data_IF_361509994057
#
_entry.id   IF_361509994057
#
_cell.length_a   1.000
_cell.length_b   1.000
_cell.length_c   1.000
_cell.angle_alpha   90.00
_cell.angle_beta   90.00
_cell.angle_gamma   90.00
#
_symmetry.space_group_name_H-M   'P 1'
#
loop_
_entity.id
_entity.type
_entity.pdbx_description
1 polymer ?
#
# COMPACT_ATOMS: atom_id res chain seq x y z
N UNK A 1 19.32 6.22 0.51
CA UNK A 1 19.04 5.48 2.44
C UNK A 1 21.13 5.26 2.32
N UNK A 2 21.46 4.74 1.66
CA UNK A 2 23.40 4.29 1.88
C UNK A 2 24.30 5.01 1.62
N UNK A 3 23.90 6.34 1.08
CA UNK A 3 25.05 7.30 0.00
C UNK A 3 24.77 8.66 1.44
N UNK A 4 23.72 9.23 1.59
CA UNK A 4 23.96 10.25 2.95
C UNK A 4 23.08 9.28 3.93
N UNK A 5 24.42 9.62 4.95
CA UNK A 5 24.30 9.17 6.65
C UNK A 5 23.94 9.97 7.40
N UNK A 6 23.57 9.81 8.44
CA UNK A 6 23.50 10.54 9.77
C UNK A 6 24.69 10.52 10.67
N UNK A 7 25.58 11.14 10.30
CA UNK A 7 26.94 11.39 11.39
C UNK A 7 28.17 10.81 10.82
N UNK A 8 28.76 10.93 9.56
CA UNK A 8 29.95 10.86 8.86
C UNK A 8 29.87 9.43 8.58
N UNK A 9 29.34 8.80 8.66
CA UNK A 9 29.21 6.99 8.40
C UNK A 9 28.84 6.04 9.35
N UNK A 10 28.43 6.71 10.61
CA UNK A 10 27.93 5.94 12.03
C UNK A 10 26.52 5.49 11.73
N UNK A 11 25.45 6.00 11.27
CA UNK A 11 24.09 5.36 10.66
C UNK A 11 23.80 6.04 9.43
N UNK A 12 23.09 4.58 8.70
CA UNK A 12 22.87 4.79 6.97
C UNK A 12 21.44 5.76 7.28
N UNK A 13 21.36 6.28 6.43
CA UNK A 13 19.75 7.19 6.22
C UNK A 13 18.98 5.81 6.44
N UNK A 14 17.76 6.08 7.27
CA UNK A 14 16.29 5.17 7.44
C UNK A 14 15.60 5.80 7.03
N UNK A 15 14.31 4.96 5.85
CA UNK A 15 13.17 5.55 5.33
C UNK A 15 12.49 4.94 4.94
N UNK A 16 11.44 4.69 5.48
CA UNK A 16 9.99 3.86 5.65
C UNK A 16 9.09 4.19 4.47
N UNK A 17 9.24 3.17 3.60
CA UNK A 17 8.23 3.61 2.51
C UNK A 17 6.83 3.08 2.63
N UNK A 18 6.19 3.79 2.40
CA UNK A 18 4.38 3.32 2.55
C UNK A 18 3.33 3.35 1.49
N UNK A 19 3.07 2.08 0.78
CA UNK A 19 2.16 1.63 0.13
C UNK A 19 0.61 1.42 0.21
N UNK A 20 -0.70 1.62 -0.49
CA UNK A 20 -1.78 1.29 -0.62
C UNK A 20 -1.87 -0.20 -1.18
N UNK A 21 -2.49 -1.12 -0.59
CA UNK A 21 -2.75 -2.66 -1.32
C UNK A 21 -3.57 -2.51 -2.65
N UNK A 22 -3.81 -1.46 -2.75
CA UNK A 22 -4.29 -1.74 -4.29
C UNK A 22 -3.48 -0.87 -5.07
N UNK A 23 -2.19 -0.97 -4.42
CA UNK A 23 -1.59 -0.48 -5.93
C UNK A 23 -1.05 -1.75 -6.56
N UNK A 24 -0.88 -1.95 -8.19
CA UNK A 24 -0.27 -2.73 -9.21
C UNK A 24 0.53 -3.53 -8.85
N UNK A 25 1.87 -2.78 -8.32
CA UNK A 25 3.48 -3.36 -8.04
C UNK A 25 3.03 -3.90 -6.30
N UNK A 26 1.51 -4.47 -5.67
CA UNK A 26 1.70 -4.61 -4.21
C UNK A 26 2.74 -6.23 -4.02
N UNK A 27 2.59 -7.05 -5.21
CA UNK A 27 3.61 -8.03 -4.47
C UNK A 27 4.55 -7.99 -4.78
N UNK A 28 5.25 -7.16 -5.34
CA UNK A 28 6.53 -6.80 -5.78
C UNK A 28 6.67 -6.10 -4.23
N UNK A 29 6.32 -5.24 -4.28
CA UNK A 29 6.22 -4.58 -2.76
C UNK A 29 6.81 -4.86 -1.75
N UNK A 30 5.85 -6.43 -1.33
CA UNK A 30 6.03 -7.21 -0.35
C UNK A 30 7.63 -8.23 -0.56
N UNK A 31 7.97 -8.33 -1.88
CA UNK A 31 9.35 -8.74 -1.77
C UNK A 31 10.53 -8.51 -1.51
N UNK A 32 10.96 -6.51 -1.63
CA UNK A 32 11.78 -5.97 -1.73
C UNK A 32 12.74 -6.27 -0.45
N UNK A 33 12.50 -6.42 0.88
CA UNK A 33 13.04 -6.79 2.20
C UNK A 33 13.50 -8.37 2.35
N UNK A 34 13.02 -9.13 1.47
CA UNK A 34 13.69 -10.38 1.71
C UNK A 34 14.95 -10.86 1.85
N UNK A 35 15.31 -11.86 1.98
CA UNK A 35 16.69 -12.12 2.15
C UNK A 35 17.07 -13.02 1.17
N UNK A 36 16.25 -13.80 0.38
CA UNK A 36 16.64 -14.70 -1.05
C UNK A 36 15.84 -13.85 -2.13
N UNK A 37 16.31 -13.94 -3.70
CA UNK A 37 15.90 -13.31 -4.53
C UNK A 37 16.88 -12.98 -5.45
N UNK A 38 16.66 -12.15 -6.44
CA UNK A 38 17.90 -11.38 -7.51
C UNK A 38 17.98 -10.08 -6.75
N UNK A 39 19.31 -9.66 -6.75
CA UNK A 39 19.40 -8.66 -5.89
C UNK A 39 19.12 -6.72 -6.24
N UNK A 40 18.68 -7.26 -7.85
CA UNK A 40 18.43 -5.98 -8.66
C UNK A 40 16.74 -5.80 -8.62
N UNK A 41 16.10 -6.81 -7.51
CA UNK A 41 14.82 -6.29 -6.87
C UNK A 41 14.38 -6.91 -5.63
N UNK A 42 15.29 -6.31 -4.93
CA UNK A 42 15.60 -5.98 -3.82
C UNK A 42 16.00 -4.14 -3.59
N UNK A 43 15.46 -4.06 -1.97
CA UNK A 43 15.57 -2.48 -1.49
C UNK A 43 16.17 -3.09 0.14
N UNK A 44 16.66 -3.94 0.10
CA UNK A 44 16.54 -4.18 1.93
C UNK A 44 17.10 -3.15 3.07
N UNK A 45 17.72 -2.09 2.51
CA UNK A 45 18.30 -1.23 3.36
C UNK A 45 17.25 -0.19 3.45
N UNK A 46 15.67 -0.08 3.09
CA UNK A 46 14.76 0.47 3.76
C UNK A 46 13.59 -0.45 4.53
N UNK A 47 12.61 0.17 5.06
CA UNK A 47 11.46 -0.20 5.94
C UNK A 47 10.24 0.07 4.85
N UNK A 48 9.27 -0.84 5.46
CA UNK A 48 8.20 -0.94 4.62
C UNK A 48 7.24 -0.66 5.14
N UNK A 49 5.63 -0.13 5.58
CA UNK A 49 4.59 -0.20 5.84
C UNK A 49 3.50 -0.17 4.41
N UNK A 50 2.19 -0.55 5.16
CA UNK A 50 1.12 -0.59 4.35
C UNK A 50 0.10 0.59 4.54
N UNK A 51 -0.05 1.05 3.96
CA UNK A 51 -1.48 2.31 4.48
C UNK A 51 -2.79 1.78 3.98
N UNK A 52 -3.37 0.84 5.11
CA UNK A 52 -4.47 -0.03 4.73
C UNK A 52 -5.64 1.14 4.79
N UNK A 53 -6.53 0.97 3.64
CA UNK A 53 -8.16 0.93 4.23
C UNK A 53 -9.03 0.07 4.09
N UNK A 54 -10.15 0.59 5.11
CA UNK A 54 -11.01 -0.49 5.97
C UNK A 54 -11.65 -1.60 4.97
N UNK A 55 -11.74 -0.63 3.79
CA UNK A 55 -12.32 -2.01 2.70
C UNK A 55 -11.32 -3.08 2.34
N UNK A 56 -10.00 -2.72 2.15
CA UNK A 56 -9.55 -3.99 1.82
C UNK A 56 -9.80 -5.21 3.12
N UNK A 57 -9.90 -4.85 4.50
CA UNK A 57 -9.91 -5.85 5.44
C UNK A 57 -11.24 -6.39 5.31
N UNK A 58 -12.64 -5.62 5.28
CA UNK A 58 -13.42 -5.97 4.66
C UNK A 58 -13.67 -6.87 3.87
N UNK A 59 -12.86 -7.01 2.47
CA UNK A 59 -12.63 -7.86 1.13
C UNK A 59 -12.05 -9.09 1.81
N UNK A 60 -10.94 -8.77 2.77
CA UNK A 60 -10.46 -10.08 3.29
C UNK A 60 -11.03 -10.81 4.15
N UNK A 61 -11.95 -10.42 4.88
CA UNK A 61 -12.93 -11.17 6.01
C UNK A 61 -13.78 -11.68 5.14
N UNK A 62 -14.82 -11.15 4.00
CA UNK A 62 -15.70 -11.65 3.75
C UNK A 62 -15.14 -12.58 1.87
N UNK A 63 -13.61 -12.78 2.12
CA UNK A 63 -13.27 -13.57 1.12
C UNK A 63 -13.88 -13.13 -0.43
N UNK A 64 -13.75 -11.86 -0.54
CA UNK A 64 -14.21 -11.05 -1.59
C UNK A 64 -12.62 -10.74 -2.22
N UNK A 65 -12.75 -10.19 -3.54
CA UNK A 65 -11.89 -9.92 -4.82
C UNK A 65 -11.33 -8.46 -4.38
N UNK A 66 -10.33 -7.99 -4.43
CA UNK A 66 -9.70 -6.86 -4.59
C UNK A 66 -9.04 -7.13 -5.61
N UNK A 67 -9.40 -5.80 -6.37
CA UNK A 67 -8.30 -5.25 -8.02
C UNK A 67 -7.89 -4.22 -7.67
N UNK A 68 -6.55 -4.59 -8.67
CA UNK A 68 -5.19 -3.72 -8.63
C UNK A 68 -4.86 -2.29 -9.54
N UNK A 69 -4.87 -1.42 -9.35
CA UNK A 69 -4.76 -0.45 -10.06
C UNK A 69 -3.20 0.35 -10.29
N UNK A 70 -3.08 0.46 -11.46
CA UNK A 70 -2.09 2.23 -11.98
C UNK A 70 -2.47 3.07 -11.27
N UNK A 71 -1.71 3.89 -10.37
CA UNK A 71 -1.61 5.10 -9.96
C UNK A 71 -2.27 6.59 -11.09
N UNK A 72 -1.84 5.79 -12.20
CA UNK A 72 -1.58 6.67 -13.29
C UNK A 72 -3.48 6.96 -14.09
N UNK A 73 -4.22 5.39 -13.72
CA UNK A 73 -5.62 5.31 -14.05
C UNK A 73 -6.46 5.69 -13.18
N UNK A 74 -6.05 5.51 -11.61
CA UNK A 74 -6.88 5.50 -10.37
C UNK A 74 -7.09 7.03 -10.12
N UNK A 75 -7.78 7.75 -11.02
CA UNK A 75 -8.27 9.03 -10.91
C UNK A 75 -9.57 9.33 -11.25
N UNK A 76 -10.34 9.89 -10.71
CA UNK A 76 -11.48 10.74 -11.22
C UNK A 76 -11.20 12.11 -11.78
N UNK A 77 -11.72 11.98 -12.89
CA UNK A 77 -11.09 13.04 -14.30
C UNK A 77 -11.95 14.27 -13.59
N UNK A 78 -13.20 14.12 -13.08
CA UNK A 78 -13.84 15.56 -12.74
C UNK A 78 -13.76 16.34 -11.34
N UNK A 79 -12.92 15.38 -10.52
CA UNK A 79 -13.15 15.73 -9.57
C UNK A 79 -10.84 16.32 -9.35
N UNK A 80 -10.01 14.90 -10.09
CA UNK A 80 -8.47 15.53 -10.32
C UNK A 80 -8.02 14.60 -9.16
N UNK A 81 -9.29 14.25 -8.13
CA UNK A 81 -8.64 12.95 -7.16
C UNK A 81 -7.91 11.74 -7.50
N UNK A 82 -6.87 11.09 -7.05
CA UNK A 82 -6.83 9.71 -7.31
C UNK A 82 -6.89 8.85 -6.11
N UNK A 83 -7.08 7.35 -5.73
CA UNK A 83 -7.18 6.85 -4.77
C UNK A 83 -6.23 7.18 -3.17
N UNK A 84 -5.35 7.68 -3.72
CA UNK A 84 -4.11 8.19 -2.68
C UNK A 84 -4.74 9.79 -1.84
N UNK A 85 -5.86 10.27 -2.36
CA UNK A 85 -6.31 11.40 -1.84
C UNK A 85 -7.75 11.40 -0.96
N UNK A 86 -7.86 10.35 -0.88
CA UNK A 86 -9.57 10.04 -0.49
C UNK A 86 -9.16 8.22 0.37
N UNK A 87 -10.61 9.04 1.46
CA UNK A 87 -10.05 8.08 2.33
C UNK A 87 -11.94 7.79 3.01
N UNK A 88 -12.05 6.33 3.61
CA UNK A 88 -13.32 6.16 3.78
C UNK A 88 -14.02 6.32 3.00
N UNK A 89 -15.48 6.37 3.21
CA UNK A 89 -16.72 6.51 2.15
C UNK A 89 -16.39 6.76 0.96
N UNK A 90 -15.34 8.10 0.97
CA UNK A 90 -15.10 8.81 -0.53
C UNK A 90 -14.25 7.87 -1.36
N UNK A 91 -13.30 7.34 -0.51
CA UNK A 91 -12.47 5.94 -0.86
C UNK A 91 -13.20 4.70 -1.53
N UNK A 92 -14.32 4.13 -0.86
CA UNK A 92 -14.71 2.91 -1.16
C UNK A 92 -15.57 3.54 -2.61
N UNK A 93 -16.56 4.36 -2.53
CA UNK A 93 -17.28 4.99 -3.75
C UNK A 93 -16.13 4.93 -5.20
N UNK A 94 -14.99 5.92 -4.77
CA UNK A 94 -14.11 5.79 -5.90
C UNK A 94 -13.52 4.54 -6.62
N UNK A 95 -13.10 3.68 -5.32
CA UNK A 95 -12.59 2.41 -5.73
C UNK A 95 -13.40 1.68 -6.40
N UNK A 96 -14.94 1.38 -5.88
CA UNK A 96 -15.96 0.60 -6.43
C UNK A 96 -16.40 1.02 -8.14
N UNK A 97 -16.40 2.41 -7.93
CA UNK A 97 -16.65 3.09 -9.28
C UNK A 97 -15.72 2.69 -10.67
N UNK A 98 -14.23 3.10 -9.94
CA UNK A 98 -13.37 2.37 -10.84
C UNK A 98 -13.19 1.00 -11.36
N UNK A 99 -13.49 -0.16 -10.03
CA UNK A 99 -13.62 -1.32 -10.58
C UNK A 99 -14.61 -1.65 -11.66
N UNK A 100 -15.73 -0.61 -11.39
CA UNK A 100 -17.09 -1.17 -12.31
C UNK A 100 -17.04 -0.29 -13.85
N UNK A 101 -15.60 0.75 -13.88
CA UNK A 101 -15.46 1.16 -15.10
C UNK A 101 -14.55 0.28 -15.65
N UNK A 102 -13.93 -0.84 -15.08
CA UNK A 102 -12.78 -1.57 -15.71
C UNK A 102 -11.71 -1.11 -15.75
N UNK A 103 -11.23 -0.45 -14.62
CA UNK A 103 -9.77 0.75 -14.71
C UNK A 103 -8.89 -0.27 -13.69
N UNK A 104 -9.00 -1.08 -13.63
CA UNK A 104 -8.23 -2.42 -12.65
C UNK A 104 -7.11 -3.34 -13.56
N UNK A 105 -6.37 -3.23 -13.36
CA UNK A 105 -5.13 -3.62 -14.50
C UNK A 105 -5.29 -5.34 -14.24
N UNK A 106 -5.55 -5.74 -12.53
CA UNK A 106 -5.36 -6.84 -12.56
C UNK A 106 -6.17 -7.50 -11.19
N UNK A 107 -7.22 -8.34 -11.09
CA UNK A 107 -8.32 -8.76 -9.75
C UNK A 107 -7.86 -9.45 -9.41
N UNK A 108 -7.78 -10.11 -8.11
CA UNK A 108 -7.41 -11.31 -7.09
C UNK A 108 -8.39 -11.45 -5.73
N UNK A 109 -8.15 -12.41 -5.64
CA UNK A 109 -9.10 -12.75 -4.02
C UNK A 109 -7.83 -11.75 -3.12
N UNK A 110 -8.31 -11.09 -2.05
CA UNK A 110 -8.11 -10.57 -1.31
C UNK A 110 -7.43 -11.20 -0.23
N UNK A 111 -7.79 -12.58 -0.10
CA UNK A 111 -7.16 -13.25 0.96
C UNK A 111 -5.50 -13.83 0.53
N UNK A 112 -5.86 -13.98 -0.79
CA UNK A 112 -4.29 -13.88 -1.75
C UNK A 112 -3.49 -13.11 -1.28
N UNK A 113 -3.68 -12.00 -1.42
CA UNK A 113 -2.60 -10.69 -1.29
C UNK A 113 -2.44 -10.33 0.69
N UNK A 114 -4.07 -10.96 1.34
CA UNK A 114 -3.48 -11.14 2.93
C UNK A 114 -2.40 -12.20 2.94
N UNK A 115 -2.34 -13.07 2.53
CA UNK A 115 -1.58 -14.41 2.62
C UNK A 115 -0.30 -13.67 2.41
N UNK A 116 0.03 -12.98 1.84
CA UNK A 116 1.73 -12.78 1.08
C UNK A 116 2.37 -11.63 1.96
N UNK A 117 1.32 -10.69 2.41
CA UNK A 117 1.53 -9.65 3.77
C UNK A 117 2.05 -10.43 4.34
N UNK A 118 1.44 -11.54 5.29
CA UNK A 118 1.60 -12.65 6.40
C UNK A 118 2.79 -13.24 6.53
N UNK A 119 2.90 -13.71 5.14
CA UNK A 119 4.55 -14.57 4.87
C UNK A 119 5.38 -13.10 4.61
N UNK A 120 5.30 -12.35 4.01
CA UNK A 120 6.45 -11.39 4.19
C UNK A 120 6.75 -10.70 5.84
N UNK A 121 5.53 -10.44 6.36
CA UNK A 121 6.15 -10.01 7.93
C UNK A 121 6.20 -11.40 8.73
N UNK A 122 6.17 -12.79 8.45
CA UNK A 122 7.20 -13.82 9.09
C UNK A 122 8.34 -13.67 8.67
N UNK A 123 8.54 -13.49 7.54
CA UNK A 123 9.81 -13.99 6.72
C UNK A 123 11.01 -12.38 7.68
N UNK A 124 10.23 -11.08 7.43
CA UNK A 124 11.21 -10.18 7.98
C UNK A 124 10.52 -8.98 8.77
N UNK A 125 9.53 -9.64 9.39
CA UNK A 125 8.83 -8.96 10.53
C UNK A 125 8.24 -7.18 9.87
N UNK A 126 7.61 -6.92 8.56
CA UNK A 126 7.54 -6.17 7.99
C UNK A 126 6.74 -6.55 6.57
N UNK A 127 5.92 -6.07 6.24
CA UNK A 127 5.36 -4.43 6.80
C UNK A 127 5.01 -4.30 7.71
N UNK A 128 5.41 -2.90 8.22
CA UNK A 128 3.77 -2.46 9.36
C UNK A 128 2.63 -2.37 8.85
N UNK A 129 1.84 -2.46 10.03
CA UNK A 129 -0.04 -2.23 9.31
C UNK A 129 -0.22 -0.59 9.66
N UNK A 130 -1.04 0.10 8.84
CA UNK A 130 -1.00 1.22 9.49
C UNK A 130 -2.44 1.40 8.80
N UNK A 131 -3.60 1.57 9.60
CA UNK A 131 -5.36 1.43 8.68
C UNK A 131 -5.67 2.99 8.59
N UNK A 132 -5.71 3.43 7.45
CA UNK A 132 -5.89 4.53 6.26
C UNK A 132 -6.85 5.53 7.10
N UNK A 133 -8.02 4.51 6.85
CA UNK A 133 -9.29 5.35 7.35
C UNK A 133 -9.10 5.86 8.87
N UNK A 134 -8.61 4.99 9.86
CA UNK A 134 -9.00 5.40 11.14
C UNK A 134 -7.70 6.43 11.72
N UNK A 135 -6.76 6.91 11.00
CA UNK A 135 -5.43 7.30 10.95
C UNK A 135 -5.68 8.90 10.37
N UNK A 136 -6.85 9.14 9.26
CA UNK A 136 -7.54 10.23 8.90
C UNK A 136 -8.42 10.28 9.31
N UNK A 137 -9.74 9.76 9.93
CA UNK A 137 -10.81 10.31 10.39
C UNK A 137 -10.73 10.34 12.20
N UNK A 138 -9.50 10.43 12.72
CA UNK A 138 -9.62 10.87 13.96
C UNK A 138 -8.29 11.94 13.89
N UNK A 139 -8.16 12.09 13.35
CA UNK A 139 -6.81 13.14 13.15
C UNK A 139 -7.09 14.61 12.81
N UNK A 140 -6.60 15.52 14.13
CA UNK A 140 -7.02 17.17 14.02
C UNK A 140 -6.61 17.60 12.99
N UNK A 141 -5.43 17.24 11.93
CA UNK A 141 -5.59 17.79 10.74
C UNK A 141 -6.24 17.13 9.33
N UNK A 142 -7.23 16.39 9.99
CA UNK A 142 -8.11 16.21 8.94
C UNK A 142 -8.68 17.15 7.36
N UNK A 143 -8.50 18.55 8.18
CA UNK A 143 -9.00 20.10 7.70
C UNK A 143 -7.89 20.21 6.59
N UNK A 144 -6.78 19.81 6.26
CA UNK A 144 -5.45 19.80 5.50
C UNK A 144 -5.58 18.79 4.19
N UNK A 145 -6.41 18.25 3.81
CA UNK A 145 -6.26 17.06 2.86
C UNK A 145 -6.46 15.23 4.22
#
# INVERSE_FOLDING_TARGET
ARYVDQGGGKRKGSFAMYLEPWHADIFDFLELKKNHGKEEQRARDLFYGLWVPDLFMRRVKDNGEWTLFCPNEAFDKETGKGLIDVWGEEFERMYTQLESAGKGQKTVKAQQLWFRILEAQMETGTPYMLYKDHANGKSNQQNLG
#
